data_IF_249992937324
#
_entry.id   IF_249992937324
#
_cell.length_a   1.000
_cell.length_b   1.000
_cell.length_c   1.000
_cell.angle_alpha   90.00
_cell.angle_beta   90.00
_cell.angle_gamma   90.00
#
_symmetry.space_group_name_H-M   'P 1'
#
loop_
_entity.id
_entity.type
_entity.pdbx_description
1 polymer ?
#
# COMPACT_ATOMS: atom_id res chain seq x y z
N UNK A 1 -14.91 -4.05 27.58
CA UNK A 1 -14.32 -2.95 27.83
C UNK A 1 -13.25 -2.79 28.66
N UNK A 2 -12.02 -2.99 28.44
CA UNK A 2 -10.91 -2.99 30.09
C UNK A 2 -10.46 -0.85 29.53
N UNK A 3 -10.93 -0.80 30.79
CA UNK A 3 -10.10 0.81 31.27
C UNK A 3 -8.67 0.86 31.47
N UNK A 4 -8.04 1.37 30.68
CA UNK A 4 -6.76 1.87 31.03
C UNK A 4 -5.94 2.47 32.14
N UNK A 5 -5.60 1.41 32.85
CA UNK A 5 -5.16 1.97 34.64
C UNK A 5 -3.77 2.70 34.12
N UNK A 6 -3.04 3.65 34.71
CA UNK A 6 -2.01 3.93 34.82
C UNK A 6 -1.44 5.00 33.07
N UNK A 7 -2.24 6.03 32.62
CA UNK A 7 -1.89 6.85 31.91
C UNK A 7 -1.23 7.80 32.38
N UNK A 8 -1.21 8.13 33.57
CA UNK A 8 -0.25 9.54 34.18
C UNK A 8 0.61 9.25 34.14
N UNK A 9 1.49 8.85 33.82
CA UNK A 9 3.50 8.57 33.15
C UNK A 9 3.85 9.13 32.10
N UNK A 10 2.36 10.27 31.23
CA UNK A 10 3.24 10.26 30.01
C UNK A 10 3.43 9.57 29.13
N UNK A 11 3.49 7.99 29.04
CA UNK A 11 3.51 6.96 28.19
C UNK A 11 2.50 7.11 27.10
N UNK A 12 2.59 7.66 25.71
CA UNK A 12 1.72 7.24 24.57
C UNK A 12 2.51 6.03 24.16
N UNK A 13 1.75 4.85 24.84
CA UNK A 13 2.20 3.87 24.86
C UNK A 13 1.76 2.96 23.16
N UNK A 14 3.06 3.33 22.32
CA UNK A 14 2.84 2.64 20.76
C UNK A 14 4.19 1.17 20.42
N UNK A 15 3.51 0.95 19.51
CA UNK A 15 4.35 -0.26 18.88
C UNK A 15 3.35 -1.52 19.87
N UNK A 16 4.02 -2.89 19.59
CA UNK A 16 3.99 -4.33 19.81
C UNK A 16 4.70 -4.75 20.97
N UNK A 17 4.24 -5.30 21.92
CA UNK A 17 4.14 -6.33 23.18
C UNK A 17 4.71 -7.90 22.56
N UNK A 18 5.63 -8.57 22.59
CA UNK A 18 5.49 -9.98 22.54
C UNK A 18 4.51 -10.28 21.37
N UNK A 19 4.34 -9.82 20.51
CA UNK A 19 3.57 -10.27 19.23
C UNK A 19 2.04 -10.39 19.49
N UNK A 20 1.50 -10.07 21.10
CA UNK A 20 0.41 -10.37 21.54
C UNK A 20 -0.73 -9.19 21.39
N UNK A 21 0.12 -7.74 21.64
CA UNK A 21 -0.50 -6.96 22.05
C UNK A 21 -0.04 -5.41 21.31
N UNK A 22 -0.62 -4.41 20.70
CA UNK A 22 -0.39 -3.22 20.25
C UNK A 22 -1.05 -2.24 20.52
N UNK A 23 -0.57 -1.20 20.78
CA UNK A 23 -0.79 0.08 21.36
C UNK A 23 -0.62 1.03 20.35
N UNK A 24 -2.01 1.90 20.47
CA UNK A 24 -1.57 2.66 19.22
C UNK A 24 -2.71 4.05 19.59
N UNK A 25 -2.60 5.01 19.12
CA UNK A 25 -3.59 6.28 19.07
C UNK A 25 -4.80 6.29 17.71
N UNK A 26 -5.81 6.07 18.35
CA UNK A 26 -6.93 6.23 16.73
C UNK A 26 -7.61 7.20 17.16
N UNK A 27 -7.99 8.16 16.10
CA UNK A 27 -8.30 9.44 16.12
C UNK A 27 -8.38 10.19 17.81
N UNK A 28 -7.32 10.23 18.65
CA UNK A 28 -7.12 10.51 20.05
C UNK A 28 -7.59 9.79 21.19
N UNK A 29 -7.97 8.59 20.76
CA UNK A 29 -8.14 7.66 21.33
C UNK A 29 -6.92 6.34 21.62
N UNK A 30 -6.84 6.48 22.91
CA UNK A 30 -5.70 5.47 23.22
C UNK A 30 -6.22 3.82 23.24
N UNK A 31 -6.20 3.29 22.28
CA UNK A 31 -6.42 1.68 21.72
C UNK A 31 -5.66 0.92 21.83
N UNK A 32 -5.80 -0.66 22.46
CA UNK A 32 -5.04 -1.56 22.49
C UNK A 32 -5.83 -2.85 21.50
N UNK A 33 -4.81 -3.30 20.67
CA UNK A 33 -5.39 -4.65 19.53
C UNK A 33 -4.58 -5.68 19.84
N UNK A 34 -5.36 -6.60 19.65
CA UNK A 34 -4.33 -8.05 19.27
C UNK A 34 -3.56 -7.76 18.33
N UNK A 35 -2.23 -8.00 18.56
CA UNK A 35 -1.64 -8.39 17.28
C UNK A 35 -1.51 -9.18 16.17
N UNK A 36 -2.11 -8.90 15.00
CA UNK A 36 -3.17 -9.82 13.80
C UNK A 36 -1.52 -9.81 12.91
N UNK A 37 -1.18 -11.06 12.60
CA UNK A 37 -0.07 -11.01 11.15
C UNK A 37 -0.83 -11.50 10.47
N UNK A 38 -0.94 -10.07 9.55
CA UNK A 38 -2.07 -10.62 8.23
C UNK A 38 -1.51 -11.48 7.44
N UNK A 39 -2.83 -12.52 7.07
CA UNK A 39 -3.10 -13.38 6.11
C UNK A 39 -2.60 -12.80 4.55
N UNK A 40 -1.44 -13.51 3.82
CA UNK A 40 -1.24 -13.46 2.92
C UNK A 40 -1.57 -14.08 1.99
N UNK A 41 -3.03 -14.99 1.75
CA UNK A 41 -3.19 -16.27 1.31
C UNK A 41 -2.20 -16.44 0.01
N UNK A 42 -2.19 -15.71 -0.88
CA UNK A 42 -1.90 -16.48 -2.13
C UNK A 42 -2.59 -17.02 -3.02
N UNK A 43 -3.93 -16.68 -2.93
CA UNK A 43 -4.80 -17.30 -3.58
C UNK A 43 -4.64 -17.63 -5.51
N UNK A 44 -5.20 -18.21 -5.86
CA UNK A 44 -4.96 -18.46 -7.70
C UNK A 44 -5.17 -17.04 -7.99
N UNK A 45 -6.84 -16.59 -7.75
CA UNK A 45 -7.49 -14.87 -7.90
C UNK A 45 -5.76 -13.90 -7.91
N UNK A 46 -5.47 -14.05 -6.72
CA UNK A 46 -4.77 -13.02 -6.47
C UNK A 46 -2.92 -13.08 -7.04
N UNK A 47 -2.59 -14.30 -7.75
CA UNK A 47 -1.41 -14.96 -8.14
C UNK A 47 -1.54 -14.49 -9.64
N UNK A 48 -3.23 -14.54 -10.13
CA UNK A 48 -3.57 -14.46 -11.13
C UNK A 48 -3.15 -13.00 -11.99
N UNK A 49 -4.26 -11.84 -10.62
CA UNK A 49 -3.76 -10.44 -10.71
C UNK A 49 -2.27 -9.77 -10.49
N UNK A 50 -1.43 -10.31 -9.71
CA UNK A 50 -0.41 -10.19 -9.82
C UNK A 50 0.59 -10.50 -11.13
N UNK A 51 0.31 -12.08 -11.64
CA UNK A 51 0.73 -12.05 -12.99
C UNK A 51 0.55 -11.18 -14.28
N UNK A 52 -0.92 -10.35 -14.07
CA UNK A 52 -0.87 -9.35 -15.23
C UNK A 52 -0.20 -8.09 -15.30
N UNK A 53 -0.06 -7.76 -13.41
CA UNK A 53 0.79 -6.59 -13.12
C UNK A 53 2.35 -7.03 -14.01
N UNK A 54 2.50 -8.11 -13.41
CA UNK A 54 4.47 -8.29 -14.02
C UNK A 54 4.16 -8.46 -15.29
N UNK A 55 3.23 -8.98 -16.02
CA UNK A 55 3.21 -9.23 -17.26
C UNK A 55 3.28 -7.40 -17.82
N UNK A 56 2.34 -6.80 -17.85
CA UNK A 56 2.50 -5.23 -18.52
C UNK A 56 3.60 -4.57 -17.83
N UNK A 57 4.05 -4.69 -16.68
CA UNK A 57 5.41 -3.96 -16.29
C UNK A 57 6.39 -4.73 -17.13
N UNK A 58 6.77 -5.49 -17.58
CA UNK A 58 7.40 -6.64 -18.70
C UNK A 58 7.39 -6.02 -19.96
N UNK A 59 6.21 -5.63 -20.61
CA UNK A 59 5.98 -5.49 -21.81
C UNK A 59 6.52 -4.23 -22.00
N UNK A 60 6.28 -3.06 -20.98
CA UNK A 60 6.50 -1.47 -20.60
C UNK A 60 7.98 -2.06 -20.56
N UNK A 61 8.32 -2.46 -20.51
CA UNK A 61 10.41 -2.73 -20.11
C UNK A 61 10.36 -2.84 -21.41
N UNK A 62 10.00 -3.79 -22.47
CA UNK A 62 10.74 -4.46 -23.29
C UNK A 62 10.14 -4.53 -24.56
N UNK A 63 9.10 -3.74 -25.07
CA UNK A 63 8.22 -3.57 -26.08
C UNK A 63 8.91 -2.84 -26.73
N UNK A 64 10.13 -2.13 -26.65
CA UNK A 64 10.80 -1.28 -27.46
C UNK A 64 10.30 0.28 -27.74
N UNK A 65 9.51 0.39 -26.54
CA UNK A 65 9.55 1.63 -26.31
C UNK A 65 10.76 3.01 -26.25
N UNK A 66 10.94 3.55 -27.25
CA UNK A 66 11.51 4.43 -27.74
C UNK A 66 11.97 6.41 -26.75
N UNK A 67 12.68 6.95 -26.60
CA UNK A 67 12.91 8.09 -25.60
C UNK A 67 11.75 8.87 -26.74
N UNK A 68 11.50 8.61 -28.04
CA UNK A 68 10.48 9.41 -28.66
C UNK A 68 8.99 8.76 -28.09
N UNK A 69 8.59 7.95 -28.07
CA UNK A 69 7.14 6.67 -27.54
C UNK A 69 6.77 7.60 -26.11
N UNK A 70 8.09 7.56 -25.45
CA UNK A 70 7.95 7.58 -23.87
C UNK A 70 7.07 9.32 -24.17
N UNK A 71 7.86 10.51 -24.59
CA UNK A 71 7.52 12.05 -25.07
C UNK A 71 6.02 12.09 -25.66
N UNK A 72 5.43 11.07 -26.61
CA UNK A 72 4.25 11.09 -27.45
C UNK A 72 2.89 11.25 -26.16
N UNK A 73 3.36 9.61 -24.95
CA UNK A 73 3.05 9.46 -24.11
C UNK A 73 2.51 10.70 -23.20
N UNK A 74 4.03 11.43 -22.55
CA UNK A 74 3.56 12.48 -21.97
C UNK A 74 3.20 13.62 -22.49
N UNK A 75 3.16 14.21 -24.12
CA UNK A 75 2.30 15.12 -24.75
C UNK A 75 0.92 14.48 -24.59
N UNK A 76 0.55 13.42 -24.70
CA UNK A 76 -0.56 13.10 -24.46
C UNK A 76 -1.17 13.40 -23.11
N UNK A 77 -1.00 12.90 -22.14
CA UNK A 77 -1.41 13.20 -21.01
C UNK A 77 -1.76 14.40 -20.60
N UNK A 78 -0.60 15.32 -21.00
CA UNK A 78 -0.55 17.17 -21.05
C UNK A 78 -1.52 17.49 -21.58
N UNK A 79 -2.20 17.10 -22.61
CA UNK A 79 -3.07 17.71 -23.75
C UNK A 79 -4.66 17.30 -23.42
N UNK A 80 -4.24 16.07 -22.80
CA UNK A 80 -6.00 15.20 -21.83
C UNK A 80 -5.85 16.37 -20.67
N UNK A 81 -5.27 16.69 -20.09
CA UNK A 81 -4.92 17.62 -18.18
C UNK A 81 -5.17 16.42 -17.28
N UNK A 82 -4.62 14.93 -18.00
CA UNK A 82 -4.99 14.00 -17.04
C UNK A 82 -3.67 13.57 -16.39
N UNK A 83 -3.82 13.02 -15.14
CA UNK A 83 -1.95 12.21 -15.10
C UNK A 83 -2.01 10.67 -15.33
N UNK A 84 -1.75 10.46 -16.64
CA UNK A 84 -1.64 9.06 -17.73
C UNK A 84 -0.03 8.93 -17.19
N UNK A 85 -0.43 7.25 -17.12
CA UNK A 85 0.98 6.63 -17.34
C UNK A 85 0.77 5.35 -17.96
N UNK A 86 1.39 4.58 -18.34
CA UNK A 86 1.53 3.15 -18.81
C UNK A 86 0.56 2.19 -18.19
N UNK A 87 0.20 2.49 -17.11
CA UNK A 87 -0.40 1.64 -15.96
C UNK A 87 -2.14 2.12 -16.00
N UNK A 88 -2.29 3.24 -16.33
CA UNK A 88 -3.69 4.19 -16.09
C UNK A 88 -4.57 4.67 -17.53
N UNK A 89 -3.80 4.32 -18.53
CA UNK A 89 -4.11 4.88 -19.93
C UNK A 89 -5.80 4.64 -20.13
#
# INVERSE_FOLDING_TARGET
MAKVRAPLMSFDARGQIAKSLVYLGWKGLKTVRQYVIPANPKSDDQQQQRGYFTTAVGEWHTDGFTSEDAKAWDLLALSLKEALSGFNV
#
